data_IF_088929283097
#
_entry.id   IF_088929283097
#
_cell.length_a   1.000
_cell.length_b   1.000
_cell.length_c   1.000
_cell.angle_alpha   90.00
_cell.angle_beta   90.00
_cell.angle_gamma   90.00
#
_symmetry.space_group_name_H-M   'P 1'
#
loop_
_entity.id
_entity.type
_entity.pdbx_description
1 polymer ?
#
# COMPACT_ATOMS: atom_id res chain seq x y z
N UNK A 1 43.59 40.13 -27.46
CA UNK A 1 42.43 39.34 -28.25
C UNK A 1 41.85 37.94 -27.23
N UNK A 2 42.66 36.86 -26.93
CA UNK A 2 42.27 35.79 -26.25
C UNK A 2 40.81 36.02 -25.28
N UNK A 3 41.23 36.75 -24.44
CA UNK A 3 40.47 36.36 -22.85
C UNK A 3 39.21 37.24 -23.56
N UNK A 4 38.54 37.80 -24.42
CA UNK A 4 37.28 38.45 -24.90
C UNK A 4 36.53 36.89 -25.69
N UNK A 5 37.62 36.50 -26.38
CA UNK A 5 36.91 35.19 -26.87
C UNK A 5 36.42 34.17 -26.06
N UNK A 6 37.34 33.80 -25.08
CA UNK A 6 37.40 32.88 -23.83
C UNK A 6 35.59 33.03 -23.39
N UNK A 7 35.68 34.00 -22.43
CA UNK A 7 34.14 34.61 -22.21
C UNK A 7 32.98 34.54 -22.78
N UNK A 8 33.35 34.71 -24.43
CA UNK A 8 31.83 34.74 -25.17
C UNK A 8 31.47 33.04 -25.01
N UNK A 9 32.55 32.38 -25.66
CA UNK A 9 32.53 30.69 -25.28
C UNK A 9 32.13 29.95 -24.25
N UNK A 10 32.60 30.70 -22.99
CA UNK A 10 32.08 30.26 -22.10
C UNK A 10 30.46 30.85 -21.86
N UNK A 11 30.01 31.79 -22.33
CA UNK A 11 28.35 32.12 -21.89
C UNK A 11 27.85 31.27 -22.96
N UNK A 12 28.10 30.93 -24.35
CA UNK A 12 27.24 30.17 -25.37
C UNK A 12 27.19 28.64 -24.88
N UNK A 13 28.73 28.45 -23.44
CA UNK A 13 28.35 26.87 -23.43
C UNK A 13 27.84 26.86 -21.76
N UNK A 14 27.47 28.03 -21.30
CA UNK A 14 26.77 28.25 -20.06
C UNK A 14 25.29 28.28 -20.79
N UNK A 15 25.01 29.08 -21.60
CA UNK A 15 23.25 28.82 -22.19
C UNK A 15 22.77 27.72 -22.91
N UNK A 16 24.06 26.99 -23.57
CA UNK A 16 23.45 25.82 -24.03
C UNK A 16 23.27 24.65 -23.04
N UNK A 17 23.84 24.66 -21.85
CA UNK A 17 23.75 23.49 -20.82
C UNK A 17 22.65 23.57 -20.37
N UNK A 18 21.77 25.02 -19.74
CA UNK A 18 20.81 25.65 -18.90
C UNK A 18 19.35 24.91 -19.53
N UNK A 19 19.14 24.63 -21.11
CA UNK A 19 18.38 24.25 -22.11
C UNK A 19 18.00 23.11 -21.75
N UNK A 20 19.19 22.12 -21.57
CA UNK A 20 18.74 20.78 -21.79
C UNK A 20 18.47 20.41 -20.34
N UNK A 21 18.66 20.97 -19.55
CA UNK A 21 18.09 20.90 -17.94
C UNK A 21 16.31 21.47 -17.78
N UNK A 22 15.79 22.32 -18.75
CA UNK A 22 14.73 22.96 -18.92
C UNK A 22 14.00 21.40 -19.28
N UNK A 23 14.43 21.45 -21.01
CA UNK A 23 13.58 19.74 -21.23
C UNK A 23 13.52 18.61 -20.19
N UNK A 24 14.72 17.81 -19.79
CA UNK A 24 14.67 16.79 -18.96
C UNK A 24 13.89 17.48 -18.00
N UNK A 25 13.90 18.47 -17.24
CA UNK A 25 12.67 18.36 -16.05
C UNK A 25 11.29 18.49 -16.50
N UNK A 26 10.69 18.87 -17.51
CA UNK A 26 9.26 19.10 -18.51
C UNK A 26 8.90 17.30 -18.57
N UNK A 27 9.93 16.63 -19.31
CA UNK A 27 10.01 15.18 -19.49
C UNK A 27 9.34 14.66 -18.21
N UNK A 28 10.54 15.04 -17.05
CA UNK A 28 10.10 13.99 -15.50
C UNK A 28 8.71 14.25 -14.95
N UNK A 29 8.44 16.05 -15.58
CA UNK A 29 7.41 16.48 -14.72
C UNK A 29 6.01 15.42 -15.81
N UNK A 30 6.08 15.47 -16.96
CA UNK A 30 5.02 14.68 -17.64
C UNK A 30 4.98 13.17 -17.31
N UNK A 31 6.31 12.46 -17.14
CA UNK A 31 6.51 10.71 -16.61
C UNK A 31 5.85 10.96 -15.03
N UNK A 32 6.09 11.88 -14.60
CA UNK A 32 5.24 11.69 -13.00
C UNK A 32 4.14 11.88 -12.80
N UNK A 33 3.33 12.84 -13.87
CA UNK A 33 2.10 12.56 -14.31
C UNK A 33 1.23 11.66 -14.24
N UNK A 34 1.48 10.59 -15.45
CA UNK A 34 1.24 9.88 -15.95
C UNK A 34 1.85 8.80 -14.98
N UNK A 35 2.49 9.02 -14.25
CA UNK A 35 2.56 7.71 -12.71
C UNK A 35 1.94 7.62 -12.18
N UNK A 36 1.18 8.92 -11.76
CA UNK A 36 -0.12 8.90 -10.75
C UNK A 36 -1.57 8.84 -11.36
N UNK A 37 -1.68 8.77 -12.54
CA UNK A 37 -2.66 8.60 -13.12
C UNK A 37 -2.56 6.85 -13.14
N UNK A 38 -1.68 6.06 -13.53
CA UNK A 38 -1.65 4.84 -13.34
C UNK A 38 -1.86 4.30 -11.87
N UNK A 39 -1.16 5.25 -10.68
CA UNK A 39 -1.77 4.50 -9.77
C UNK A 39 -2.97 5.18 -9.02
N UNK A 40 -3.61 5.68 -9.67
CA UNK A 40 -5.04 5.85 -9.18
C UNK A 40 -5.98 5.09 -9.50
N UNK A 41 -5.49 4.40 -11.37
CA UNK A 41 -6.41 3.81 -12.18
C UNK A 41 -6.75 2.22 -11.11
N UNK A 42 -4.80 1.90 -10.41
CA UNK A 42 -4.84 0.63 -9.46
C UNK A 42 -5.28 0.34 -8.59
N UNK A 43 -5.54 1.79 -7.77
CA UNK A 43 -6.51 2.33 -6.90
C UNK A 43 -7.84 1.87 -6.89
N UNK A 44 -8.33 2.60 -7.88
CA UNK A 44 -10.14 2.32 -7.90
C UNK A 44 -9.65 0.63 -8.44
N UNK A 45 -9.39 0.38 -9.20
CA UNK A 45 -9.25 -1.36 -9.65
C UNK A 45 -8.83 -2.17 -8.21
N UNK A 46 -8.11 -1.81 -7.27
CA UNK A 46 -7.93 -2.83 -6.21
C UNK A 46 -9.08 -2.57 -5.03
N UNK A 47 -9.50 -1.01 -4.96
CA UNK A 47 -10.75 -1.17 -3.58
C UNK A 47 -12.17 -1.50 -4.37
N UNK A 48 -12.37 -1.72 -5.86
CA UNK A 48 -13.98 -2.52 -6.80
C UNK A 48 -13.51 -3.73 -6.78
N UNK A 49 -12.34 -4.52 -7.01
CA UNK A 49 -12.37 -6.12 -6.98
C UNK A 49 -11.44 -6.89 -5.90
N UNK A 50 -11.11 -6.12 -4.53
CA UNK A 50 -10.43 -6.68 -3.78
C UNK A 50 -11.39 -6.81 -2.39
N UNK A 51 -11.90 -8.11 -2.25
CA UNK A 51 -12.61 -8.90 -1.25
C UNK A 51 -11.54 -9.44 0.05
N UNK A 52 -11.04 -9.72 -0.26
CA UNK A 52 -10.19 -10.59 0.88
C UNK A 52 -9.22 -8.81 2.00
N UNK A 53 -9.46 -8.23 2.23
CA UNK A 53 -8.91 -6.76 3.12
C UNK A 53 -9.28 -7.23 4.32
N UNK A 54 -9.07 -6.71 5.10
CA UNK A 54 -8.65 -6.62 6.76
C UNK A 54 -9.87 -6.76 7.73
N UNK A 55 -10.85 -5.64 6.73
CA UNK A 55 -12.25 -5.91 7.49
C UNK A 55 -13.23 -6.60 7.14
N UNK A 56 -13.20 -7.47 6.13
CA UNK A 56 -13.63 -8.53 5.76
C UNK A 56 -13.14 -9.29 6.69
N UNK A 57 -12.06 -9.85 6.39
CA UNK A 57 -11.26 -10.93 6.75
C UNK A 57 -11.75 -11.00 8.09
N UNK A 58 -11.48 -9.84 9.15
CA UNK A 58 -12.00 -9.83 10.84
C UNK A 58 -13.29 -9.96 10.93
N UNK A 59 -14.26 -9.34 9.99
CA UNK A 59 -15.41 -9.98 10.20
C UNK A 59 -16.23 -11.47 9.66
N UNK A 60 -15.66 -11.57 8.58
CA UNK A 60 -15.88 -13.14 8.54
C UNK A 60 -15.39 -14.84 9.37
N UNK A 61 -13.50 -13.63 9.91
CA UNK A 61 -13.09 -14.35 11.76
C UNK A 61 -14.29 -14.33 12.73
N UNK A 62 -14.55 -13.12 12.88
CA UNK A 62 -15.27 -12.88 14.13
C UNK A 62 -16.68 -14.00 13.78
N UNK A 63 -17.35 -13.95 12.50
CA UNK A 63 -19.11 -14.92 12.51
C UNK A 63 -18.26 -16.41 12.81
N UNK A 64 -17.44 -16.65 12.30
CA UNK A 64 -16.35 -17.92 12.04
C UNK A 64 -16.80 -18.59 14.00
N UNK A 65 -15.72 -17.67 14.64
CA UNK A 65 -15.29 -17.74 16.06
C UNK A 65 -17.41 -17.93 16.65
N UNK A 66 -18.01 -17.21 16.17
CA UNK A 66 -19.38 -17.18 17.00
C UNK A 66 -19.93 -18.65 16.60
N UNK A 67 -20.08 -18.85 15.26
CA UNK A 67 -20.79 -19.53 15.10
C UNK A 67 -19.93 -21.28 15.93
N UNK A 68 -18.58 -20.97 15.82
CA UNK A 68 -17.96 -22.43 16.66
C UNK A 68 -18.33 -22.53 18.11
N UNK A 69 -18.20 -21.24 18.71
CA UNK A 69 -18.66 -20.70 20.11
C UNK A 69 -19.79 -21.57 20.45
N UNK A 70 -21.04 -20.74 19.23
CA UNK A 70 -22.33 -21.06 19.53
C UNK A 70 -22.56 -22.64 19.75
N UNK A 71 -22.12 -23.85 18.12
CA UNK A 71 -21.73 -24.82 18.63
C UNK A 71 -21.42 -25.63 19.94
N UNK A 72 -19.96 -25.12 20.42
CA UNK A 72 -20.20 -25.53 21.91
C UNK A 72 -20.39 -25.55 23.13
N UNK A 73 -20.88 -24.39 22.79
CA UNK A 73 -22.38 -23.98 23.89
C UNK A 73 -23.45 -24.95 23.78
N UNK A 74 -23.91 -25.30 22.75
CA UNK A 74 -24.83 -26.47 22.74
C UNK A 74 -24.09 -27.50 22.74
N UNK A 75 -23.52 -28.30 22.54
CA UNK A 75 -22.79 -29.38 22.68
C UNK A 75 -22.75 -29.62 24.49
N UNK A 76 -22.24 -28.52 25.49
CA UNK A 76 -21.85 -28.55 26.79
C UNK A 76 -23.35 -28.80 27.37
N UNK A 77 -24.34 -27.64 27.11
CA UNK A 77 -25.65 -27.52 27.13
C UNK A 77 -26.52 -28.77 27.54
N UNK A 78 -26.08 -29.76 25.98
CA UNK A 78 -26.76 -30.97 26.13
C UNK A 78 -25.76 -32.11 26.95
N UNK A 79 -24.54 -31.94 27.02
CA UNK A 79 -23.91 -33.07 27.93
C UNK A 79 -23.84 -32.83 29.28
N UNK A 80 -24.79 -31.64 29.75
CA UNK A 80 -25.10 -31.08 31.25
C UNK A 80 -23.58 -30.74 31.92
N UNK A 81 -22.82 -30.18 31.26
CA UNK A 81 -21.54 -29.49 31.33
C UNK A 81 -21.35 -28.10 31.18
N UNK A 82 -20.83 -27.64 32.48
CA UNK A 82 -20.69 -25.93 32.10
C UNK A 82 -19.76 -25.11 30.78
N UNK A 83 -19.86 -24.38 30.37
CA UNK A 83 -19.38 -23.63 29.54
C UNK A 83 -18.04 -23.11 30.21
N UNK A 84 -17.11 -23.57 29.26
CA UNK A 84 -15.66 -23.06 30.36
C UNK A 84 -15.07 -22.44 29.15
N UNK A 85 -14.87 -22.32 28.22
CA UNK A 85 -14.47 -21.38 27.31
C UNK A 85 -14.77 -20.66 26.56
N UNK A 86 -14.28 -19.59 26.05
CA UNK A 86 -14.94 -17.65 25.81
C UNK A 86 -14.93 -17.88 24.70
N UNK A 87 -15.78 -16.87 23.68
CA UNK A 87 -15.72 -16.60 22.28
C UNK A 87 -14.21 -16.40 21.85
N UNK A 88 -13.84 -15.18 22.12
CA UNK A 88 -12.71 -15.15 21.83
C UNK A 88 -11.15 -16.14 21.72
N UNK A 89 -11.53 -17.22 22.32
CA UNK A 89 -10.77 -18.26 22.27
C UNK A 89 -11.08 -19.27 21.09
N UNK A 90 -12.35 -18.82 20.06
CA UNK A 90 -12.37 -19.71 18.97
C UNK A 90 -12.31 -18.79 17.67
N UNK A 91 -11.26 -17.63 18.30
CA UNK A 91 -10.72 -16.77 16.83
C UNK A 91 -9.06 -16.91 16.84
N UNK A 92 -8.65 -16.95 15.80
CA UNK A 92 -7.14 -17.06 15.36
C UNK A 92 -6.96 -15.95 15.24
N UNK A 93 -6.03 -15.34 16.01
CA UNK A 93 -5.26 -14.15 15.68
C UNK A 93 -4.48 -13.52 14.35
N UNK A 94 -4.28 -14.95 13.88
CA UNK A 94 -3.41 -15.08 12.49
C UNK A 94 -4.17 -15.45 11.47
N UNK A 95 -5.39 -15.38 11.58
CA UNK A 95 -5.96 -15.65 10.32
C UNK A 95 -6.23 -14.66 9.54
N UNK A 96 -6.03 -13.36 9.40
CA UNK A 96 -6.30 -12.18 8.74
C UNK A 96 -4.37 -11.64 9.11
N UNK A 97 -3.39 -11.72 9.18
CA UNK A 97 -2.08 -11.73 9.26
C UNK A 97 -1.79 -11.55 7.94
N UNK A 98 -2.26 -12.16 6.71
CA UNK A 98 -1.85 -12.27 5.60
C UNK A 98 -2.79 -11.81 4.74
N UNK A 99 -4.09 -10.65 4.80
CA UNK A 99 -4.78 -10.19 3.81
C UNK A 99 -4.11 -9.76 2.56
N UNK A 100 -4.79 -10.38 1.30
CA UNK A 100 -4.00 -9.87 -0.23
C UNK A 100 -4.06 -8.68 0.00
N UNK A 101 -4.90 -7.72 0.23
CA UNK A 101 -4.76 -6.51 -0.57
C UNK A 101 -5.43 -5.14 1.17
N UNK A 102 -4.43 -3.85 0.71
CA UNK A 102 -4.24 -3.09 1.26
C UNK A 102 -4.16 -1.56 0.37
N UNK A 103 -4.88 -1.51 -0.63
CA UNK A 103 -5.21 -0.83 -1.31
C UNK A 103 -4.69 0.47 -1.24
N UNK A 104 -4.91 1.37 -0.14
CA UNK A 104 -3.99 2.10 0.61
C UNK A 104 -3.09 2.69 0.71
N UNK A 105 -2.25 1.48 1.08
CA UNK A 105 -0.90 1.25 1.52
C UNK A 105 -0.12 1.17 0.17
N UNK A 106 -0.81 0.53 -0.79
CA UNK A 106 -0.19 -0.09 -2.06
C UNK A 106 -0.40 1.09 -2.79
N UNK A 107 -1.32 1.79 -2.87
CA UNK A 107 -1.41 3.29 -3.52
C UNK A 107 -0.33 4.58 -2.49
N UNK A 108 -0.44 4.53 -1.47
CA UNK A 108 0.60 5.52 -1.12
C UNK A 108 2.00 4.73 -1.41
N UNK A 109 2.91 3.52 -1.60
CA UNK A 109 3.96 3.10 -2.06
C UNK A 109 4.12 3.36 -3.37
N UNK A 110 2.99 3.31 -4.55
CA UNK A 110 2.95 3.78 -5.90
C UNK A 110 3.11 4.92 -6.27
N UNK A 111 2.53 5.79 -5.72
CA UNK A 111 2.82 7.25 -5.56
C UNK A 111 4.30 7.98 -5.24
N UNK A 112 4.96 7.21 -4.47
CA UNK A 112 5.95 7.08 -3.73
C UNK A 112 7.24 6.63 -4.60
N UNK A 113 6.87 5.93 -5.08
CA UNK A 113 7.61 5.36 -6.66
C UNK A 113 7.84 6.09 -7.43
N UNK A 114 6.75 7.29 -8.56
CA UNK A 114 6.39 7.80 -9.21
C UNK A 114 7.66 9.25 -9.28
N UNK A 115 7.53 9.40 -7.58
CA UNK A 115 8.98 10.42 -7.18
C UNK A 115 10.41 9.78 -7.22
N UNK A 116 10.38 8.60 -7.56
CA UNK A 116 11.85 7.86 -7.90
C UNK A 116 12.49 7.73 -6.24
N UNK A 117 11.71 7.53 -5.27
CA UNK A 117 12.48 7.25 -4.25
C UNK A 117 11.74 6.41 -3.14
N UNK A 118 11.90 5.10 -3.26
CA UNK A 118 10.78 3.77 -3.17
C UNK A 118 11.78 3.75 -1.11
N UNK A 119 11.43 4.37 -0.63
CA UNK A 119 12.19 4.17 0.78
C UNK A 119 11.85 2.65 1.12
N UNK A 120 12.94 1.73 1.26
CA UNK A 120 13.84 0.95 1.53
C UNK A 120 13.36 0.34 3.07
N UNK A 121 12.75 0.38 3.76
CA UNK A 121 12.08 -0.31 4.94
C UNK A 121 11.43 -1.39 5.47
N UNK A 122 11.86 -2.36 5.40
CA UNK A 122 11.28 -3.64 6.26
C UNK A 122 10.61 -3.30 7.24
N UNK A 123 8.77 -2.95 7.02
CA UNK A 123 7.66 -2.62 8.05
C UNK A 123 7.47 -4.28 8.30
N UNK A 124 7.13 -4.44 9.63
CA UNK A 124 6.48 -5.30 10.25
C UNK A 124 5.09 -5.20 9.29
N UNK A 125 4.49 -7.00 8.61
CA UNK A 125 3.32 -7.22 8.05
C UNK A 125 1.84 -5.87 8.65
N UNK A 126 1.40 -4.68 8.57
CA UNK A 126 0.04 -4.63 9.42
C UNK A 126 -0.89 -5.37 9.94
N UNK A 127 -1.23 -5.50 10.90
CA UNK A 127 -1.97 -6.84 11.62
C UNK A 127 -3.40 -5.53 11.21
N UNK A 128 -4.56 -6.94 11.15
CA UNK A 128 -5.06 -6.40 11.01
C UNK A 128 -6.15 -6.25 12.50
N UNK A 129 -6.24 -5.30 13.07
CA UNK A 129 -7.21 -5.34 14.45
C UNK A 129 -8.47 -5.32 14.67
#
# INVERSE_FOLDING_TARGET
MNSFLRLIYCTIILGLCGCQGLQQNALKGQASAQCNITCEQHFEFCRQNCINNCFNCSYISQRVAEKNFTKYVHEKRVEGKKVMRELNSYRDPLQCRKVTCDCLSDFAICKKGCTGVIPTKLQAVPYCV
#
